data_IF_225670875320
#
_entry.id   IF_225670875320
#
_cell.length_a   1.000
_cell.length_b   1.000
_cell.length_c   1.000
_cell.angle_alpha   90.00
_cell.angle_beta   90.00
_cell.angle_gamma   90.00
#
_symmetry.space_group_name_H-M   'P 1'
#
loop_
_entity.id
_entity.type
_entity.pdbx_description
1 polymer ?
#
# COMPACT_ATOMS: atom_id res chain seq x y z
N UNK A 1 -17.90 -18.74 0.24
CA UNK A 1 -17.11 -18.07 0.96
C UNK A 1 -15.61 -18.17 0.43
N UNK A 2 -15.22 -16.77 0.14
CA UNK A 2 -13.73 -16.89 -0.41
C UNK A 2 -12.53 -16.59 0.83
N UNK A 3 -11.72 -17.80 0.25
CA UNK A 3 -10.52 -18.11 1.37
C UNK A 3 -9.53 -17.24 0.65
N UNK A 4 -9.10 -15.82 1.71
CA UNK A 4 -8.06 -14.86 1.22
C UNK A 4 -6.72 -15.58 1.91
N UNK A 5 -6.25 -15.68 0.50
CA UNK A 5 -4.68 -16.37 1.19
C UNK A 5 -3.91 -14.62 0.49
N UNK A 6 -2.81 -14.95 1.91
CA UNK A 6 -1.91 -14.21 1.74
C UNK A 6 -0.57 -14.27 0.75
N UNK A 7 -0.66 -13.31 0.13
CA UNK A 7 0.47 -13.57 -0.73
C UNK A 7 1.74 -13.17 -0.71
N UNK A 8 2.74 -13.79 -0.83
CA UNK A 8 4.66 -13.95 -0.74
C UNK A 8 5.01 -12.62 -1.22
N UNK A 9 5.75 -12.06 -0.93
CA UNK A 9 5.88 -10.29 -1.03
C UNK A 9 6.20 -10.32 -2.69
N UNK A 10 6.83 -11.64 -3.42
CA UNK A 10 6.96 -11.18 -4.96
C UNK A 10 5.64 -10.68 -5.70
N UNK A 11 4.76 -11.90 -5.44
CA UNK A 11 3.23 -12.13 -5.70
C UNK A 11 2.32 -10.70 -5.40
N UNK A 12 3.04 -10.40 -4.06
CA UNK A 12 1.89 -9.01 -3.72
C UNK A 12 2.63 -7.91 -4.65
N UNK A 13 3.29 -7.55 -4.64
CA UNK A 13 4.19 -6.90 -5.77
C UNK A 13 3.56 -6.73 -7.08
N UNK A 14 3.52 -8.05 -7.66
CA UNK A 14 2.91 -8.00 -8.83
C UNK A 14 1.45 -7.98 -9.06
N UNK A 15 0.59 -8.49 -7.56
CA UNK A 15 -0.37 -7.75 -7.97
C UNK A 15 -0.59 -6.52 -7.62
N UNK A 16 -0.54 -6.01 -7.42
CA UNK A 16 -0.10 -4.07 -7.08
C UNK A 16 0.37 -3.56 -7.93
N UNK A 17 1.71 -4.02 -8.79
CA UNK A 17 2.17 -3.74 -10.21
C UNK A 17 0.92 -3.44 -11.22
N UNK A 18 -0.03 -4.51 -11.08
CA UNK A 18 -1.27 -5.02 -12.18
C UNK A 18 -1.95 -3.79 -11.55
N UNK A 19 -2.33 -3.97 -10.33
CA UNK A 19 -3.64 -3.30 -10.47
C UNK A 19 -3.02 -1.40 -10.36
N UNK A 20 -1.80 -0.92 -10.17
CA UNK A 20 -1.65 0.21 -10.90
C UNK A 20 -1.51 0.59 -11.82
N UNK A 21 -1.04 -0.73 -12.83
CA UNK A 21 -0.63 -0.52 -14.57
C UNK A 21 -1.01 0.42 -15.28
N UNK A 22 -2.05 0.43 -14.67
CA UNK A 22 -3.03 1.32 -15.40
C UNK A 22 -3.23 3.24 -15.26
N UNK A 23 -2.38 3.66 -14.01
CA UNK A 23 -1.87 4.92 -13.78
C UNK A 23 -0.88 5.44 -14.39
N UNK A 24 -0.83 6.12 -15.25
CA UNK A 24 0.29 7.12 -15.68
C UNK A 24 1.18 7.55 -15.04
N UNK A 25 2.30 8.14 -15.60
CA UNK A 25 3.10 9.66 -14.93
C UNK A 25 2.12 10.70 -14.85
N UNK A 26 1.26 11.05 -16.04
CA UNK A 26 0.43 11.90 -16.22
C UNK A 26 -1.15 11.72 -15.44
N UNK A 27 -1.05 10.60 -14.69
CA UNK A 27 -2.68 10.70 -14.19
C UNK A 27 -1.57 11.60 -12.18
N UNK A 28 -0.26 10.89 -12.04
CA UNK A 28 0.50 11.30 -10.91
C UNK A 28 0.87 12.44 -10.83
N UNK A 29 1.25 13.44 -12.03
CA UNK A 29 1.61 14.71 -12.58
C UNK A 29 0.80 15.55 -12.42
N UNK A 30 0.60 16.12 -11.26
CA UNK A 30 -0.37 17.42 -11.06
C UNK A 30 -0.12 18.62 -11.74
N UNK A 31 -0.55 19.65 -12.94
CA UNK A 31 -0.31 21.23 -13.11
C UNK A 31 0.01 22.13 -11.90
N UNK A 32 1.17 22.35 -11.25
CA UNK A 32 1.43 23.32 -9.72
C UNK A 32 0.17 24.13 -9.84
N UNK A 33 -0.40 24.24 -8.95
CA UNK A 33 -1.08 25.05 -8.17
C UNK A 33 -2.31 24.77 -7.99
N UNK A 34 -3.13 23.79 -7.86
CA UNK A 34 -4.24 22.93 -7.42
C UNK A 34 -4.09 21.76 -6.46
N UNK A 35 -4.78 22.22 -5.27
CA UNK A 35 -4.64 21.01 -4.41
C UNK A 35 -6.19 19.93 -4.17
N UNK A 36 -5.85 19.27 -4.19
CA UNK A 36 -6.60 17.98 -3.86
C UNK A 36 -5.67 16.65 -4.70
N UNK A 37 -5.05 15.53 -4.07
CA UNK A 37 -4.75 15.13 -2.56
C UNK A 37 -3.90 14.07 -2.36
N UNK A 38 -2.72 14.49 -3.15
CA UNK A 38 -1.68 13.31 -2.97
C UNK A 38 -0.10 13.57 -3.03
N UNK A 39 0.19 14.92 -3.10
CA UNK A 39 0.79 15.01 -1.94
C UNK A 39 1.32 14.88 -0.92
N UNK A 40 2.33 13.73 -0.49
CA UNK A 40 2.65 13.02 0.47
C UNK A 40 2.41 11.74 0.38
N UNK A 41 1.65 10.83 -0.25
CA UNK A 41 0.78 10.02 -0.53
C UNK A 41 2.16 8.90 -0.72
N UNK A 42 2.41 7.86 0.08
CA UNK A 42 3.22 6.41 -0.48
C UNK A 42 3.01 5.85 -1.76
N UNK A 43 3.94 5.72 -2.41
CA UNK A 43 3.66 4.73 -3.50
C UNK A 43 3.49 3.14 -2.99
N UNK A 44 2.79 1.88 -4.08
CA UNK A 44 2.43 1.06 -3.13
C UNK A 44 3.94 0.35 -2.79
N UNK A 45 5.08 0.59 -3.84
CA UNK A 45 6.15 -0.09 -3.44
C UNK A 45 7.35 0.75 -2.41
N UNK A 46 6.89 1.42 -2.40
CA UNK A 46 7.54 2.41 -1.04
C UNK A 46 6.74 1.67 0.75
N UNK A 47 5.62 1.45 0.40
CA UNK A 47 5.37 0.85 1.58
C UNK A 47 5.31 -0.64 1.74
N UNK A 48 5.51 -1.66 0.12
CA UNK A 48 5.92 -2.38 0.61
C UNK A 48 8.04 -2.60 1.23
N UNK A 49 8.30 -1.65 0.79
CA UNK A 49 10.02 -1.59 1.43
C UNK A 49 9.45 -1.51 3.02
N UNK A 50 8.81 -0.78 3.30
CA UNK A 50 8.37 -0.10 4.82
C UNK A 50 7.95 -1.50 5.48
N UNK A 51 7.31 -2.32 4.98
CA UNK A 51 6.77 -3.34 5.28
C UNK A 51 7.77 -4.58 5.59
N UNK A 52 8.84 -4.28 4.61
CA UNK A 52 9.79 -5.37 4.95
C UNK A 52 10.47 -4.78 5.61
N UNK A 53 11.30 -3.89 5.60
CA UNK A 53 11.79 -3.24 7.08
C UNK A 53 11.28 -3.36 8.75
N UNK A 54 10.18 -3.37 8.56
CA UNK A 54 9.33 -3.53 9.66
C UNK A 54 9.41 -4.82 10.42
N UNK A 55 9.77 -6.39 9.39
CA UNK A 55 9.96 -7.57 9.34
C UNK A 55 8.35 -8.19 9.92
N UNK A 56 8.79 -9.46 10.81
CA UNK A 56 7.61 -9.82 11.17
C UNK A 56 6.45 -9.51 11.90
N UNK A 57 5.45 -8.50 11.10
CA UNK A 57 4.57 -8.13 11.81
C UNK A 57 3.51 -9.25 12.39
N UNK A 58 2.97 -9.68 13.83
CA UNK A 58 2.41 -10.87 14.25
C UNK A 58 1.04 -9.84 14.55
N UNK A 59 0.02 -11.15 14.79
CA UNK A 59 -1.36 -10.85 15.59
C UNK A 59 -1.48 -9.46 16.47
N UNK A 60 -0.69 -9.91 17.62
CA UNK A 60 -0.44 -9.44 18.73
C UNK A 60 0.03 -8.16 18.67
N UNK A 61 0.56 -7.45 17.04
CA UNK A 61 0.97 -5.98 16.99
C UNK A 61 -0.20 -5.05 16.26
N UNK A 62 0.25 -3.72 16.60
CA UNK A 62 -0.76 -2.70 16.55
C UNK A 62 -0.61 -1.88 15.50
N UNK A 63 -0.93 -1.75 14.61
CA UNK A 63 -0.64 -0.66 13.24
C UNK A 63 -1.75 0.35 13.31
N UNK A 64 -1.43 1.35 13.11
CA UNK A 64 -2.37 2.85 12.90
C UNK A 64 -1.60 3.86 12.12
N UNK A 65 -2.47 3.99 11.23
CA UNK A 65 -2.03 5.29 10.05
C UNK A 65 -3.10 6.14 10.34
N UNK A 66 -2.14 7.39 10.76
CA UNK A 66 -2.51 8.79 11.48
C UNK A 66 -2.93 9.26 9.84
N UNK A 67 -4.38 9.57 9.40
CA UNK A 67 -4.18 10.34 8.19
C UNK A 67 -4.53 9.65 6.78
N UNK A 68 -5.11 8.30 7.16
CA UNK A 68 -5.05 7.33 6.15
C UNK A 68 -5.38 7.59 4.86
N UNK A 69 -6.10 8.81 4.75
CA UNK A 69 -6.73 9.32 2.94
C UNK A 69 -7.46 7.84 2.43
N UNK A 70 -7.16 7.72 1.15
CA UNK A 70 -8.18 6.57 0.53
C UNK A 70 -7.67 5.49 1.09
N UNK A 71 -6.61 4.76 2.38
CA UNK A 71 -6.57 3.76 2.84
C UNK A 71 -5.07 3.16 1.91
N UNK A 72 -4.31 3.67 0.81
CA UNK A 72 -3.51 3.43 -0.43
C UNK A 72 -2.46 2.81 1.03
N UNK A 73 -2.12 3.15 2.43
CA UNK A 73 -0.80 2.37 3.04
C UNK A 73 -1.48 1.34 3.95
N UNK A 74 -3.06 1.50 4.64
CA UNK A 74 -3.72 0.53 5.56
C UNK A 74 -3.92 -0.96 4.85
N UNK A 75 -4.20 -0.48 3.79
CA UNK A 75 -4.51 -1.70 2.54
C UNK A 75 -3.38 -2.58 2.10
N UNK A 76 -3.21 -2.54 1.70
CA UNK A 76 -1.39 -2.99 1.42
C UNK A 76 -0.70 -3.90 2.24
N UNK A 77 -0.57 -3.14 3.91
CA UNK A 77 0.00 -3.61 4.90
C UNK A 77 -0.63 -4.48 5.51
N UNK A 78 -2.14 -4.75 5.86
CA UNK A 78 -3.27 -6.00 5.93
C UNK A 78 -2.33 -6.92 5.29
N UNK A 79 -3.02 -6.87 3.71
CA UNK A 79 -2.55 -7.83 2.71
C UNK A 79 -0.93 -8.46 3.08
N UNK A 80 0.21 -8.02 2.91
CA UNK A 80 1.17 -8.12 3.63
C UNK A 80 1.58 -8.94 4.69
N UNK A 81 0.91 -8.37 5.90
CA UNK A 81 1.28 -8.65 7.07
C UNK A 81 0.29 -9.77 7.83
N UNK A 82 0.40 -10.60 8.42
CA UNK A 82 -0.15 -11.56 9.63
C UNK A 82 -0.76 -10.81 10.83
N UNK A 83 -0.75 -9.40 10.97
CA UNK A 83 -1.93 -8.81 11.58
C UNK A 83 -3.42 -9.20 11.52
N UNK A 84 -3.52 -10.03 12.65
CA UNK A 84 -5.20 -10.10 12.27
C UNK A 84 -5.89 -10.49 13.69
#
# INVERSE_FOLDING_TARGET
MATLRLLVPNQAHKAIADIFSWVSAADVRQRAGKRDGNAGEMLPTAISNVVQMIGNVVQDDIFLDIGAGLGNVAAPFVIQTNAR
#
